data_IF_749030306377
#
_entry.id   IF_749030306377
#
_cell.length_a   1.000
_cell.length_b   1.000
_cell.length_c   1.000
_cell.angle_alpha   90.00
_cell.angle_beta   90.00
_cell.angle_gamma   90.00
#
_symmetry.space_group_name_H-M   'P 1'
#
loop_
_entity.id
_entity.type
_entity.pdbx_description
1 polymer ?
#
# COMPACT_ATOMS: atom_id res chain seq x y z
N UNK A 1 16.74 1.26 8.52
CA UNK A 1 15.99 2.06 7.29
C UNK A 1 14.69 2.16 7.89
N UNK A 2 13.93 3.19 7.95
CA UNK A 2 12.37 3.12 8.48
C UNK A 2 11.70 2.96 7.41
N UNK A 3 10.65 1.87 7.30
CA UNK A 3 9.88 1.59 6.08
C UNK A 3 8.43 2.33 6.38
N UNK A 4 8.21 2.80 5.04
CA UNK A 4 6.60 3.94 5.20
C UNK A 4 6.00 2.88 6.05
N UNK A 5 5.62 1.69 5.78
CA UNK A 5 4.84 1.18 6.91
C UNK A 5 4.99 1.79 8.48
N UNK A 6 6.22 1.73 9.02
CA UNK A 6 6.66 2.34 9.96
C UNK A 6 6.04 4.02 10.39
N UNK A 7 6.42 4.43 9.41
CA UNK A 7 6.29 6.21 9.49
C UNK A 7 4.51 6.45 9.72
N UNK A 8 4.02 5.83 8.60
CA UNK A 8 2.47 5.84 8.31
C UNK A 8 1.73 5.14 10.04
N UNK A 9 1.87 3.96 10.16
CA UNK A 9 1.12 4.16 11.70
C UNK A 9 1.84 4.92 12.86
N UNK A 10 2.91 5.03 12.86
CA UNK A 10 3.62 6.03 13.92
C UNK A 10 2.92 7.48 13.87
N UNK A 11 2.09 7.91 12.64
CA UNK A 11 1.78 9.26 12.75
C UNK A 11 0.29 8.65 12.81
N UNK A 12 -0.25 7.39 12.52
CA UNK A 12 -1.82 7.49 12.93
C UNK A 12 -1.86 6.64 14.23
N UNK A 13 -0.92 6.42 15.18
CA UNK A 13 -1.54 6.50 16.90
C UNK A 13 -1.01 7.90 17.30
N UNK A 14 -0.06 8.63 17.00
CA UNK A 14 -0.11 10.33 17.17
C UNK A 14 -1.47 11.12 16.89
N UNK A 15 -2.07 11.14 15.89
CA UNK A 15 -3.45 11.31 15.41
C UNK A 15 -4.51 11.00 15.41
N UNK A 16 -4.48 9.24 16.21
CA UNK A 16 -6.18 8.69 15.91
C UNK A 16 -7.10 9.07 17.03
N UNK A 17 -6.67 9.87 18.01
CA UNK A 17 -7.37 10.29 19.68
C UNK A 17 -7.98 11.40 18.89
N UNK A 18 -7.59 12.84 18.14
CA UNK A 18 -8.08 13.83 17.93
C UNK A 18 -8.58 13.75 16.61
N UNK A 19 -8.64 12.96 15.50
CA UNK A 19 -8.96 12.61 13.92
C UNK A 19 -11.13 12.54 14.59
N UNK A 20 -11.77 13.79 13.99
CA UNK A 20 -12.82 12.89 13.88
C UNK A 20 -13.50 11.79 12.97
N UNK A 21 -14.83 11.40 13.13
CA UNK A 21 -15.18 10.28 12.99
C UNK A 21 -15.01 10.18 11.04
N UNK A 22 -14.91 11.60 10.63
CA UNK A 22 -15.08 11.44 9.15
C UNK A 22 -13.63 10.99 8.70
N UNK A 23 -12.57 11.76 9.03
CA UNK A 23 -11.05 11.06 8.68
C UNK A 23 -10.70 9.78 9.16
N UNK A 24 -11.27 9.52 10.28
CA UNK A 24 -11.00 8.20 10.97
C UNK A 24 -11.66 6.95 9.52
N UNK A 25 -12.91 7.22 8.90
CA UNK A 25 -13.50 6.64 8.35
C UNK A 25 -12.91 7.16 6.81
N UNK A 26 -11.77 7.57 6.71
CA UNK A 26 -11.10 8.12 5.42
C UNK A 26 -9.85 7.05 5.30
N UNK A 27 -9.20 7.24 6.84
CA UNK A 27 -8.63 6.21 6.86
C UNK A 27 -8.46 5.03 7.17
N UNK A 28 -9.86 4.21 7.74
CA UNK A 28 -10.12 3.14 7.42
C UNK A 28 -10.68 2.34 6.34
N UNK A 29 -10.68 3.29 4.85
CA UNK A 29 -10.51 2.79 3.87
C UNK A 29 -9.46 3.13 2.80
N UNK A 30 -8.09 3.12 3.44
CA UNK A 30 -7.08 2.36 3.01
C UNK A 30 -7.09 1.45 2.64
N UNK A 31 -7.40 0.43 3.01
CA UNK A 31 -7.34 -1.16 2.78
C UNK A 31 -7.87 -1.34 1.57
N UNK A 32 -8.99 -0.58 1.01
CA UNK A 32 -9.39 -0.83 -0.74
C UNK A 32 -8.83 -0.27 -1.00
N UNK A 33 -7.91 1.18 -1.09
CA UNK A 33 -7.43 1.96 -1.62
C UNK A 33 -5.72 1.07 -2.04
N UNK A 34 -5.38 0.11 -1.20
CA UNK A 34 -4.52 -0.71 -0.93
C UNK A 34 -4.67 -2.41 -1.59
N UNK A 35 -5.65 -2.34 -1.89
CA UNK A 35 -6.54 -3.40 -3.02
C UNK A 35 -6.38 -2.70 -4.47
N UNK A 36 -6.69 -1.91 -4.54
CA UNK A 36 -6.74 -1.39 -6.05
C UNK A 36 -5.51 -1.63 -6.58
N UNK A 37 -4.42 -0.45 -5.88
CA UNK A 37 -2.70 -0.09 -6.08
C UNK A 37 -2.14 -1.81 -5.77
N UNK A 38 -2.60 -2.75 -5.16
CA UNK A 38 -1.76 -3.93 -5.18
C UNK A 38 -2.23 -4.72 -6.88
N UNK A 39 -3.76 -4.45 -7.17
CA UNK A 39 -4.06 -5.07 -8.58
C UNK A 39 -3.42 -4.40 -9.82
N UNK A 40 -3.37 -3.18 -9.88
CA UNK A 40 -2.12 -2.16 -10.61
C UNK A 40 -0.53 -2.84 -10.55
N UNK A 41 -0.38 -2.70 -9.36
CA UNK A 41 1.37 -3.68 -9.20
C UNK A 41 1.75 -4.54 -10.21
N UNK A 42 0.65 -5.83 -9.89
CA UNK A 42 0.11 -6.63 -10.56
C UNK A 42 0.39 -6.80 -11.97
N UNK A 43 -0.26 -5.82 -12.53
CA UNK A 43 -0.10 -5.90 -13.97
C UNK A 43 1.33 -5.30 -14.27
N UNK A 44 1.26 -4.42 -13.93
CA UNK A 44 3.05 -3.63 -14.18
C UNK A 44 4.22 -4.87 -13.82
N UNK A 45 4.38 -5.51 -13.40
CA UNK A 45 4.92 -6.91 -12.80
C UNK A 45 4.77 -7.49 -14.23
N UNK A 46 3.60 -8.15 -14.61
CA UNK A 46 3.04 -8.82 -15.66
C UNK A 46 3.77 -8.55 -16.81
N UNK A 47 3.59 -7.08 -16.90
CA UNK A 47 4.27 -6.19 -18.13
C UNK A 47 5.46 -5.94 -18.56
N UNK A 48 6.55 -5.87 -17.03
CA UNK A 48 8.09 -5.87 -17.25
C UNK A 48 8.16 -7.45 -17.43
N UNK A 49 7.45 -8.58 -16.90
CA UNK A 49 7.67 -9.89 -16.95
C UNK A 49 7.93 -10.23 -18.67
N UNK A 50 7.19 -9.55 -19.79
CA UNK A 50 6.98 -9.53 -20.81
C UNK A 50 8.23 -8.41 -21.55
N UNK A 51 8.53 -7.78 -20.76
CA UNK A 51 9.62 -6.74 -21.41
C UNK A 51 10.94 -7.55 -21.52
N UNK A 52 11.25 -8.51 -19.72
CA UNK A 52 12.52 -8.75 -19.68
C UNK A 52 12.83 -10.32 -21.01
N UNK A 53 11.50 -11.05 -20.46
CA UNK A 53 11.63 -12.11 -21.54
C UNK A 53 11.72 -11.91 -23.17
N UNK A 54 10.77 -10.80 -23.84
CA UNK A 54 11.28 -10.35 -24.95
C UNK A 54 12.60 -9.95 -25.15
N UNK A 55 13.50 -9.32 -24.52
CA UNK A 55 15.07 -8.65 -24.50
C UNK A 55 15.44 -10.38 -23.95
N UNK A 56 15.07 -11.21 -23.27
CA UNK A 56 16.31 -12.61 -23.37
C UNK A 56 16.09 -13.48 -24.49
N UNK A 57 15.07 -13.25 -25.32
CA UNK A 57 14.15 -14.26 -26.17
C UNK A 57 15.08 -14.17 -27.21
N UNK A 58 15.23 -12.76 -27.66
CA UNK A 58 15.29 -12.66 -28.88
C UNK A 58 16.98 -12.36 -29.62
N UNK A 59 17.14 -12.42 -31.03
CA UNK A 59 18.31 -12.31 -31.44
C UNK A 59 18.16 -11.04 -32.86
N UNK A 60 18.27 -10.16 -32.78
CA UNK A 60 18.91 -9.55 -31.81
C UNK A 60 17.72 -8.98 -30.67
N UNK A 61 18.52 -8.54 -29.26
CA UNK A 61 17.80 -8.54 -28.44
C UNK A 61 16.96 -6.87 -28.82
N UNK A 62 15.52 -7.02 -28.18
CA UNK A 62 14.41 -6.34 -28.43
C UNK A 62 14.80 -4.89 -28.12
N UNK A 63 15.51 -4.48 -26.96
CA UNK A 63 16.15 -3.25 -26.57
C UNK A 63 15.45 -2.65 -25.36
N UNK A 64 14.09 -3.45 -24.88
CA UNK A 64 13.36 -2.55 -23.97
C UNK A 64 14.41 -2.06 -22.81
N UNK A 65 15.42 -2.78 -22.16
CA UNK A 65 16.34 -2.55 -21.21
C UNK A 65 17.63 -2.22 -22.02
N UNK A 66 18.31 -1.53 -21.36
CA UNK A 66 19.85 -1.38 -21.60
C UNK A 66 21.04 -1.97 -21.18
N UNK A 67 20.83 -2.22 -19.82
CA UNK A 67 21.68 -2.61 -18.85
C UNK A 67 20.51 -3.53 -17.45
N UNK A 68 21.35 -3.94 -16.74
CA UNK A 68 21.43 -4.90 -15.65
C UNK A 68 20.84 -3.88 -14.57
N UNK A 69 20.95 -2.31 -14.15
CA UNK A 69 21.03 -1.40 -13.53
C UNK A 69 19.68 -0.65 -13.66
N UNK A 70 19.09 -0.68 -15.38
CA UNK A 70 17.96 -0.38 -15.35
C UNK A 70 16.76 -1.20 -14.86
N UNK A 71 16.48 -2.87 -14.99
CA UNK A 71 16.24 -3.61 -14.36
C UNK A 71 15.95 -4.03 -12.85
N UNK A 72 17.10 -3.45 -12.31
CA UNK A 72 16.99 -3.51 -10.93
C UNK A 72 16.91 -2.52 -9.98
N UNK A 73 16.91 -0.94 -10.92
CA UNK A 73 16.37 0.08 -10.45
C UNK A 73 14.64 -0.09 -10.22
N UNK A 74 14.30 -0.77 -11.28
CA UNK A 74 12.47 -1.02 -11.45
C UNK A 74 12.10 -2.40 -9.98
N UNK A 75 12.81 -2.92 -10.22
CA UNK A 75 12.33 -3.67 -9.12
C UNK A 75 12.58 -3.24 -7.29
N UNK A 76 13.80 -2.45 -7.55
CA UNK A 76 13.65 -1.68 -6.19
C UNK A 76 12.54 -0.47 -6.05
N UNK A 77 12.09 -0.03 -7.15
CA UNK A 77 10.72 0.77 -6.93
C UNK A 77 9.40 0.24 -7.08
N UNK A 78 9.30 -1.07 -7.14
CA UNK A 78 8.44 -2.27 -7.04
C UNK A 78 8.38 -2.53 -5.44
N UNK A 79 9.66 -2.66 -4.90
CA UNK A 79 9.90 -2.91 -3.70
C UNK A 79 9.18 -2.21 -2.31
N UNK A 80 9.77 -0.42 -3.22
CA UNK A 80 8.80 0.60 -2.34
C UNK A 80 7.57 0.75 -2.28
N UNK A 81 6.92 0.38 -3.49
CA UNK A 81 5.67 0.62 -3.73
C UNK A 81 4.80 -0.60 -2.67
N UNK A 82 5.05 -2.07 -2.88
CA UNK A 82 5.11 -2.68 -2.15
C UNK A 82 4.69 -2.49 -0.36
N UNK A 83 5.67 -1.68 -0.09
CA UNK A 83 5.94 -1.13 1.33
C UNK A 83 5.02 -0.26 1.51
N UNK A 84 4.64 0.65 0.54
CA UNK A 84 3.65 1.69 0.63
C UNK A 84 1.90 0.90 1.05
N UNK A 85 1.73 0.14 -0.11
CA UNK A 85 0.47 -1.04 0.30
C UNK A 85 0.42 -1.44 1.56
N UNK A 86 2.03 -2.13 2.05
CA UNK A 86 1.37 -2.73 3.63
C UNK A 86 1.03 -1.83 4.57
N UNK A 87 2.11 -0.29 4.45
CA UNK A 87 1.26 0.51 5.25
C UNK A 87 0.08 0.54 5.36
N UNK A 88 -0.71 0.80 4.11
CA UNK A 88 -2.15 1.60 3.89
C UNK A 88 -3.38 0.42 4.41
N UNK A 89 -2.88 -0.97 4.25
CA UNK A 89 -3.76 -2.03 4.68
C UNK A 89 -3.50 -1.64 6.22
N UNK A 90 -1.97 -1.92 6.91
CA UNK A 90 -2.00 -1.61 8.28
C UNK A 90 -2.68 -0.94 9.08
N UNK A 91 -3.02 0.38 8.26
CA UNK A 91 -3.13 1.49 9.09
C UNK A 91 -4.99 1.57 8.96
N UNK A 92 -5.45 0.97 7.75
CA UNK A 92 -6.21 1.10 7.68
C UNK A 92 -7.03 -0.18 8.61
N UNK A 93 -6.74 -1.35 8.90
CA UNK A 93 -6.96 -2.12 9.53
C UNK A 93 -7.21 -1.54 11.05
N UNK A 94 -6.28 -0.97 11.23
CA UNK A 94 -6.42 -0.04 12.83
C UNK A 94 -7.30 0.76 12.70
N UNK A 95 -7.53 1.61 12.01
CA UNK A 95 -8.49 2.84 11.70
C UNK A 95 -9.66 1.63 12.04
N UNK A 96 -10.19 0.92 10.86
CA UNK A 96 -11.09 0.57 11.25
C UNK A 96 -11.78 -0.10 12.76
N UNK A 97 -10.69 -0.71 13.58
CA UNK A 97 -10.47 -2.09 14.50
C UNK A 97 -11.52 -0.31 15.73
N UNK A 98 -10.31 0.52 15.76
CA UNK A 98 -10.67 1.92 16.12
C UNK A 98 -12.46 2.30 15.93
N UNK A 99 -12.57 2.50 14.67
CA UNK A 99 -13.98 3.04 14.49
C UNK A 99 -14.85 2.17 15.21
N UNK A 100 -14.83 0.66 14.86
CA UNK A 100 -15.66 0.07 15.72
C UNK A 100 -15.52 0.02 16.73
N UNK A 101 -14.57 0.22 18.00
CA UNK A 101 -14.56 0.55 18.99
C UNK A 101 -15.59 1.06 19.52
N UNK A 102 -15.35 3.22 18.69
CA UNK A 102 -15.90 4.28 19.00
C UNK A 102 -17.35 3.89 19.07
N UNK A 103 -17.83 3.10 17.89
CA UNK A 103 -18.86 2.65 17.86
C UNK A 103 -19.92 1.76 18.66
N UNK A 104 -19.12 1.10 19.54
CA UNK A 104 -19.69 0.17 20.46
C UNK A 104 -19.95 0.60 21.95
N UNK A 105 -18.82 1.83 21.81
CA UNK A 105 -18.80 2.66 23.25
C UNK A 105 -20.13 3.71 22.99
N UNK A 106 -20.47 4.14 21.87
CA UNK A 106 -21.56 5.13 21.54
C UNK A 106 -22.62 4.61 22.07
N UNK A 107 -22.82 3.16 21.61
CA UNK A 107 -24.33 2.31 21.48
C UNK A 107 -24.35 1.87 23.10
N UNK A 108 -23.36 1.57 23.71
CA UNK A 108 -23.30 1.20 25.25
C UNK A 108 -23.66 2.20 25.81
N UNK A 109 -23.60 3.72 26.08
CA UNK A 109 -23.41 4.61 26.40
C UNK A 109 -24.90 5.70 25.92
N UNK A 110 -25.93 5.11 24.87
CA UNK A 110 -26.85 5.79 24.18
C UNK A 110 -28.20 4.74 25.00
N UNK A 111 -28.00 3.44 25.69
CA UNK A 111 -28.60 2.24 25.70
C UNK A 111 -29.22 2.91 27.29
N UNK A 112 -28.67 3.66 28.01
CA UNK A 112 -28.26 4.12 29.95
C UNK A 112 -29.25 5.26 29.85
#
# INVERSE_FOLDING_TARGET
>A
MSTMQNVMMNLFEHAKRSMDDADMKEVANLTDSAADEARRLAAICESLGCLISSDGDNSPMAGSFRDSDEVSGLLWALGHSFDTIAAMVEVGDEATFHLNELRMKKASEGQA
#
